data_IF_996175091822
#
_entry.id   IF_996175091822
#
_cell.length_a   1.000
_cell.length_b   1.000
_cell.length_c   1.000
_cell.angle_alpha   90.00
_cell.angle_beta   90.00
_cell.angle_gamma   90.00
#
_symmetry.space_group_name_H-M   'P 1'
#
loop_
_entity.id
_entity.type
_entity.pdbx_description
1 polymer ?
#
# COMPACT_ATOMS: atom_id res chain seq x y z
N UNK A 1 6.63 -2.97 19.26
CA UNK A 1 6.58 -2.47 18.32
C UNK A 1 4.65 -3.65 17.45
N UNK A 2 3.76 -2.41 16.96
CA UNK A 2 2.79 -3.17 16.49
C UNK A 2 3.38 -3.96 15.56
N UNK A 3 4.71 -4.09 14.82
CA UNK A 3 4.79 -5.01 13.41
C UNK A 3 6.01 -6.15 14.06
N UNK A 4 6.20 -6.49 15.68
CA UNK A 4 6.67 -7.16 16.16
C UNK A 4 5.71 -8.69 15.72
N UNK A 5 6.78 -9.92 15.82
CA UNK A 5 6.21 -10.98 15.84
C UNK A 5 5.69 -11.50 16.96
N UNK A 6 4.67 -12.41 16.89
CA UNK A 6 4.41 -13.06 17.64
C UNK A 6 5.08 -13.97 18.56
N UNK A 7 4.91 -13.86 20.50
CA UNK A 7 5.95 -14.33 20.71
C UNK A 7 7.41 -14.19 21.35
N UNK A 8 7.54 -12.38 20.52
CA UNK A 8 8.47 -11.73 20.95
C UNK A 8 9.12 -11.54 22.35
N UNK A 9 9.91 -11.99 22.66
CA UNK A 9 10.47 -11.49 23.95
C UNK A 9 11.35 -10.43 23.99
N UNK A 10 11.00 -9.11 25.13
CA UNK A 10 11.61 -8.43 24.76
C UNK A 10 11.74 -7.50 26.51
N UNK A 11 12.28 -6.68 26.64
CA UNK A 11 11.67 -5.98 28.27
C UNK A 11 10.48 -5.38 28.79
N UNK A 12 9.73 -5.17 27.80
CA UNK A 12 8.00 -5.20 27.90
C UNK A 12 7.68 -5.90 28.12
N UNK A 13 7.90 -7.03 27.21
CA UNK A 13 7.40 -8.50 26.80
C UNK A 13 7.81 -9.80 27.28
N UNK A 14 7.98 -9.75 28.56
CA UNK A 14 9.08 -11.20 29.39
C UNK A 14 8.74 -12.32 29.42
N UNK A 15 6.77 -12.55 28.76
CA UNK A 15 6.35 -13.87 28.47
C UNK A 15 6.27 -13.88 27.01
N UNK A 16 6.63 -12.80 26.40
CA UNK A 16 6.39 -12.80 24.73
C UNK A 16 5.07 -12.00 24.21
N UNK A 17 5.00 -11.62 23.09
CA UNK A 17 4.23 -10.72 22.51
C UNK A 17 2.91 -11.21 22.15
N UNK A 18 1.47 -11.44 23.02
CA UNK A 18 0.82 -12.10 21.87
C UNK A 18 -0.38 -11.22 21.05
N UNK A 19 0.05 -10.21 20.76
CA UNK A 19 -0.43 -9.10 19.79
C UNK A 19 -0.04 -9.55 18.09
N UNK A 20 -0.70 -9.72 16.89
CA UNK A 20 0.05 -9.99 15.68
C UNK A 20 -0.09 -9.03 15.40
N UNK A 21 1.30 -9.04 14.54
CA UNK A 21 1.85 -8.11 13.65
C UNK A 21 0.90 -7.43 12.88
N UNK A 22 0.86 -5.76 12.64
CA UNK A 22 0.21 -4.86 11.97
C UNK A 22 0.39 -4.86 10.69
N UNK A 23 -0.23 -5.25 10.01
CA UNK A 23 0.32 -5.06 8.42
C UNK A 23 -0.05 -3.87 7.49
N UNK A 24 0.69 -2.64 7.45
CA UNK A 24 0.25 -1.41 6.97
C UNK A 24 -0.18 -1.49 5.79
N UNK A 25 0.45 -2.24 5.26
CA UNK A 25 -0.32 -2.46 3.31
C UNK A 25 -1.59 -2.47 3.27
N UNK A 26 -1.92 -3.70 3.82
CA UNK A 26 -3.23 -4.08 3.69
C UNK A 26 -4.15 -3.60 4.85
N UNK A 27 -4.00 -2.53 5.79
CA UNK A 27 -4.68 -1.24 6.49
C UNK A 27 -4.50 -0.36 5.00
N UNK A 28 -3.70 -0.10 3.86
CA UNK A 28 -3.84 0.91 2.99
C UNK A 28 -4.68 0.72 2.34
N UNK A 29 -4.90 -0.28 2.01
CA UNK A 29 -5.26 -1.09 0.60
C UNK A 29 -6.89 -1.09 1.26
N UNK A 30 -6.86 -2.04 2.42
CA UNK A 30 -8.33 -1.51 2.68
C UNK A 30 -9.02 0.03 3.18
N UNK A 31 -8.39 0.86 3.15
CA UNK A 31 -8.76 2.54 3.08
C UNK A 31 -8.74 2.76 1.47
N UNK A 32 -8.66 1.87 0.77
CA UNK A 32 -8.58 2.05 -1.00
C UNK A 32 -7.38 3.27 -1.30
N UNK A 33 -6.31 3.40 -0.69
CA UNK A 33 -4.78 4.34 -0.96
C UNK A 33 -4.61 3.52 -2.46
N UNK A 34 -4.81 5.15 -2.90
CA UNK A 34 -4.20 4.96 -4.69
C UNK A 34 -2.87 4.80 -5.22
N UNK A 35 -2.27 4.99 -3.86
CA UNK A 35 -1.03 4.13 -4.37
C UNK A 35 -0.24 3.40 -3.33
N UNK A 36 0.17 2.41 -3.36
CA UNK A 36 0.70 1.31 -1.98
C UNK A 36 1.80 0.84 -2.52
N UNK A 37 2.75 0.96 -1.83
CA UNK A 37 3.98 -0.06 -2.26
C UNK A 37 4.92 -0.47 -0.75
N UNK A 38 5.80 -1.57 -0.98
CA UNK A 38 6.64 -1.80 0.51
C UNK A 38 7.83 -2.09 -0.11
N UNK A 39 8.97 -1.80 0.67
CA UNK A 39 10.62 -2.07 -0.32
C UNK A 39 11.30 -2.66 1.06
N UNK A 40 12.39 -2.76 0.82
CA UNK A 40 13.84 -3.68 1.33
C UNK A 40 14.61 -2.21 1.68
N UNK A 41 15.45 -1.77 2.97
CA UNK A 41 16.28 -0.90 3.06
C UNK A 41 17.88 -0.98 2.72
N UNK A 42 17.23 -2.52 2.25
CA UNK A 42 18.48 -3.22 1.91
C UNK A 42 18.80 -3.31 0.32
N UNK A 43 17.54 -3.28 -0.41
CA UNK A 43 17.68 -3.13 -1.98
C UNK A 43 17.51 -1.80 -2.51
N UNK A 44 18.56 -1.13 -2.33
CA UNK A 44 18.77 0.71 -2.91
C UNK A 44 17.93 0.82 -4.37
N UNK A 45 17.51 -0.40 -5.90
CA UNK A 45 17.21 -0.23 -6.53
C UNK A 45 15.29 -0.54 -6.77
N UNK A 46 15.02 -1.16 -5.61
CA UNK A 46 13.66 -1.30 -5.65
C UNK A 46 12.86 -0.45 -4.76
N UNK A 47 13.68 0.15 -3.21
CA UNK A 47 13.80 1.23 -2.95
C UNK A 47 12.87 2.34 -3.34
N UNK A 48 14.46 2.47 -4.32
CA UNK A 48 14.30 3.99 -5.04
C UNK A 48 12.86 3.67 -6.49
N UNK A 49 13.04 2.71 -7.23
CA UNK A 49 11.57 2.64 -7.82
C UNK A 49 11.11 3.14 -6.61
N UNK A 50 10.32 2.30 -6.34
CA UNK A 50 8.70 2.57 -4.97
C UNK A 50 8.23 3.69 -4.97
N UNK A 51 9.81 4.28 -4.22
CA UNK A 51 9.83 5.69 -3.78
C UNK A 51 9.69 7.16 -4.93
N UNK A 52 10.27 6.95 -6.03
CA UNK A 52 10.17 7.63 -7.50
C UNK A 52 8.52 7.37 -8.24
N UNK A 53 7.80 6.05 -7.71
CA UNK A 53 6.28 5.94 -8.11
C UNK A 53 5.61 6.17 -7.11
N UNK A 54 5.77 6.69 -6.00
CA UNK A 54 5.39 7.52 -4.68
C UNK A 54 5.53 8.67 -5.28
N UNK A 55 6.35 9.26 -5.32
CA UNK A 55 6.56 11.00 -5.63
C UNK A 55 5.93 11.25 -6.95
N UNK A 56 6.13 10.61 -8.09
CA UNK A 56 5.43 11.16 -9.40
C UNK A 56 3.69 10.49 -9.22
N UNK A 57 2.97 10.01 -8.33
CA UNK A 57 1.83 9.73 -8.13
C UNK A 57 0.79 10.92 -7.66
N UNK A 58 -0.23 11.33 -7.88
CA UNK A 58 -0.73 11.75 -7.53
C UNK A 58 -1.59 11.57 -6.64
N UNK A 59 -2.33 12.29 -5.63
CA UNK A 59 -3.07 11.31 -4.67
C UNK A 59 -2.24 10.89 -3.41
N UNK A 60 -2.91 10.32 -2.70
CA UNK A 60 -2.09 9.71 -1.19
C UNK A 60 -1.27 8.72 -1.39
N UNK A 61 -0.19 8.32 -1.11
CA UNK A 61 0.85 7.50 -1.42
C UNK A 61 1.00 7.06 -0.01
N UNK A 62 1.38 5.47 0.16
CA UNK A 62 1.58 4.60 1.09
C UNK A 62 3.09 4.01 1.06
N UNK A 63 3.98 4.22 1.86
CA UNK A 63 5.21 3.33 1.01
C UNK A 63 5.65 2.48 2.62
N UNK A 64 5.43 1.67 2.65
CA UNK A 64 6.61 0.85 3.80
C UNK A 64 8.07 0.49 3.37
N UNK A 65 8.90 0.44 4.25
CA UNK A 65 10.25 0.81 4.03
C UNK A 65 10.36 -0.70 5.31
N UNK A 66 10.73 -1.64 4.98
CA UNK A 66 11.40 -2.84 5.85
C UNK A 66 13.07 -2.52 6.20
N UNK A 67 12.75 -2.00 7.33
CA UNK A 67 14.53 -1.81 8.14
C UNK A 67 14.51 -2.54 9.26
N UNK A 68 15.83 -3.11 9.65
CA UNK A 68 16.26 -3.12 10.49
C UNK A 68 16.96 -2.32 11.45
N UNK A 69 16.12 -2.71 12.50
CA UNK A 69 16.61 -1.24 13.98
C UNK A 69 18.05 -2.01 14.74
N UNK A 70 19.19 -2.29 14.77
CA UNK A 70 19.98 -2.81 15.04
C UNK A 70 19.81 -2.63 16.72
N UNK A 71 19.25 -1.63 17.52
CA UNK A 71 18.92 -0.86 18.91
C UNK A 71 17.50 -1.50 19.53
N UNK A 72 16.70 -1.93 18.78
CA UNK A 72 15.51 -2.62 19.58
C UNK A 72 14.96 -3.87 18.82
N UNK A 73 15.23 -4.08 17.63
CA UNK A 73 15.81 -5.52 17.22
C UNK A 73 16.21 -6.18 15.46
N UNK A 74 17.38 -6.17 16.34
CA UNK A 74 18.38 -5.96 15.31
C UNK A 74 18.47 -7.66 14.81
N UNK A 75 18.76 -8.08 13.42
CA UNK A 75 18.24 -8.91 12.79
C UNK A 75 17.15 -9.61 12.36
N UNK A 76 15.80 -8.66 12.63
CA UNK A 76 14.44 -8.74 12.67
C UNK A 76 13.92 -9.50 10.36
N UNK A 77 15.15 -8.16 10.14
CA UNK A 77 15.20 -9.02 8.61
C UNK A 77 16.24 -9.74 7.95
N UNK A 78 17.27 -10.73 8.83
CA UNK A 78 18.26 -11.36 8.49
C UNK A 78 17.52 -12.71 7.15
N UNK A 79 16.38 -12.80 8.04
CA UNK A 79 16.09 -14.73 6.66
C UNK A 79 15.55 -13.62 4.89
N UNK A 80 15.29 -12.56 5.12
CA UNK A 80 15.01 -11.75 3.89
C UNK A 80 16.55 -11.12 3.22
N UNK A 81 17.65 -11.17 4.19
CA UNK A 81 18.87 -10.28 3.49
C UNK A 81 20.21 -11.14 3.25
N UNK A 82 19.86 -12.58 4.28
CA UNK A 82 21.11 -13.98 4.12
C UNK A 82 20.52 -14.74 2.78
N UNK A 83 21.55 -15.81 2.58
CA UNK A 83 21.78 -16.78 1.47
C UNK A 83 20.27 -17.63 2.12
N UNK A 84 19.37 -18.19 1.09
CA UNK A 84 18.20 -18.25 0.72
C UNK A 84 16.68 -17.07 0.73
N UNK A 85 17.14 -16.03 0.90
CA UNK A 85 16.52 -15.08 0.80
C UNK A 85 15.55 -14.94 -0.53
N UNK A 86 15.90 -15.49 -1.48
CA UNK A 86 15.29 -15.40 -3.12
C UNK A 86 13.86 -16.08 -2.46
N UNK A 87 14.45 -16.87 -1.97
CA UNK A 87 12.99 -18.25 -2.02
C UNK A 87 11.93 -17.81 -0.83
N UNK A 88 12.07 -16.68 -0.49
CA UNK A 88 11.26 -15.84 0.41
C UNK A 88 10.73 -14.33 -0.16
N UNK A 89 11.41 -13.43 -0.91
CA UNK A 89 11.33 -12.26 -1.65
C UNK A 89 10.37 -12.52 -2.57
N UNK A 90 9.35 -11.95 -2.53
CA UNK A 90 8.46 -11.77 -3.78
C UNK A 90 8.23 -10.09 -4.40
N UNK A 91 9.50 -10.18 -5.28
CA UNK A 91 9.50 -8.51 -6.07
C UNK A 91 8.30 -8.99 -6.82
N UNK A 92 7.30 -7.96 -6.70
CA UNK A 92 6.51 -7.91 -7.92
C UNK A 92 6.69 -6.52 -8.80
N UNK A 93 6.62 -6.59 -10.38
CA UNK A 93 6.91 -5.84 -11.36
C UNK A 93 5.31 -5.63 -12.01
N UNK A 94 4.99 -4.66 -11.94
CA UNK A 94 3.81 -4.56 -13.20
C UNK A 94 4.00 -4.88 -14.43
N UNK A 95 2.60 -5.85 -14.92
CA UNK A 95 2.88 -6.57 -16.41
C UNK A 95 4.24 -7.96 -16.34
N UNK A 96 4.20 -8.09 -15.47
CA UNK A 96 5.18 -9.41 -15.02
C UNK A 96 4.60 -10.54 -14.63
N UNK A 97 4.97 -12.05 -14.44
CA UNK A 97 4.83 -13.08 -13.95
C UNK A 97 5.25 -12.65 -12.39
N UNK A 98 4.32 -13.49 -11.69
CA UNK A 98 5.10 -13.56 -10.06
C UNK A 98 5.61 -14.54 -9.90
N UNK A 99 7.16 -14.96 -10.32
CA UNK A 99 7.82 -16.06 -10.46
C UNK A 99 8.98 -15.06 -9.59
N UNK A 100 9.47 -16.28 -7.87
CA UNK A 100 10.66 -15.77 -7.25
C UNK A 100 11.34 -17.36 -7.24
N UNK A 101 11.88 -17.41 -6.22
CA UNK A 101 13.59 -18.20 -5.85
C UNK A 101 14.54 -18.55 -6.82
N UNK A 102 15.49 -18.93 -6.48
CA UNK A 102 16.91 -18.55 -7.15
C UNK A 102 17.34 -18.99 -8.65
N UNK A 103 16.27 -19.93 -8.93
CA UNK A 103 16.11 -20.38 -10.17
C UNK A 103 14.54 -20.19 -11.05
N UNK A 104 14.07 -19.46 -10.02
CA UNK A 104 12.33 -18.98 -10.82
C UNK A 104 11.87 -20.60 -10.04
N UNK A 105 11.85 -21.31 -9.16
CA UNK A 105 10.90 -22.58 -8.38
C UNK A 105 9.97 -22.16 -7.89
N UNK A 106 9.38 -21.34 -7.14
CA UNK A 106 8.44 -20.81 -6.84
C UNK A 106 7.58 -19.57 -7.77
N UNK A 107 5.85 -19.80 -7.37
CA UNK A 107 5.29 -18.36 -8.38
C UNK A 107 3.39 -18.37 -7.23
N UNK A 108 3.18 -17.29 -7.98
CA UNK A 108 2.37 -17.01 -7.50
C UNK A 108 0.95 -17.50 -8.27
N UNK A 109 0.16 -18.26 -7.83
CA UNK A 109 -1.32 -18.80 -8.85
C UNK A 109 -2.42 -18.58 -7.52
N UNK A 110 -3.61 -18.12 -8.27
CA UNK A 110 -4.72 -18.22 -7.67
C UNK A 110 -5.40 -19.12 -7.01
N UNK A 111 -6.32 -18.79 -5.46
CA UNK A 111 -6.31 -19.87 -5.38
C UNK A 111 -7.43 -19.57 -3.85
N UNK A 112 -9.09 -19.68 -4.37
CA UNK A 112 -10.02 -19.67 -3.76
C UNK A 112 -10.30 -17.79 -4.51
N UNK A 113 -10.63 -17.30 -3.39
CA UNK A 113 -10.99 -15.70 -3.36
C UNK A 113 -9.35 -14.94 -3.67
N UNK A 114 -8.23 -15.67 -2.61
CA UNK A 114 -6.96 -15.00 -2.77
C UNK A 114 -5.73 -15.87 -3.48
N UNK A 115 -4.42 -15.48 -2.99
CA UNK A 115 -3.44 -16.48 -4.14
C UNK A 115 -2.47 -17.05 -2.77
N UNK A 116 -1.72 -17.85 -3.59
CA UNK A 116 -1.27 -18.64 -2.56
C UNK A 116 0.14 -18.75 -3.63
N UNK A 117 0.87 -19.23 -2.97
CA UNK A 117 2.37 -20.04 -3.28
C UNK A 117 2.44 -20.96 -3.87
N UNK A 118 3.10 -21.66 -5.07
CA UNK A 118 3.22 -22.84 -5.44
C UNK A 118 4.33 -23.15 -6.09
N UNK A 119 4.75 -24.33 -6.54
CA UNK A 119 5.81 -24.30 -7.12
C UNK A 119 5.87 -24.42 -9.00
N UNK A 120 6.36 -23.71 -9.45
CA UNK A 120 6.44 -23.34 -10.78
C UNK A 120 6.16 -24.45 -11.68
N UNK A 121 6.91 -25.75 -11.46
CA UNK A 121 7.10 -27.24 -11.63
C UNK A 121 5.59 -27.61 -11.57
N UNK A 122 4.69 -27.50 -10.99
CA UNK A 122 3.68 -28.01 -10.66
C UNK A 122 2.21 -27.13 -11.28
N UNK A 123 2.49 -26.17 -12.23
CA UNK A 123 1.68 -25.47 -12.75
C UNK A 123 1.81 -25.23 -14.39
N UNK A 124 0.58 -24.61 -14.73
CA UNK A 124 1.12 -23.97 -16.03
C UNK A 124 1.18 -22.95 -15.89
N UNK A 125 1.45 -22.20 -17.36
CA UNK A 125 1.88 -20.65 -17.15
C UNK A 125 1.21 -19.91 -17.22
N UNK A 126 -0.34 -20.45 -18.02
CA UNK A 126 -1.35 -19.49 -17.78
C UNK A 126 -1.86 -19.56 -16.03
N UNK A 127 -1.68 -20.13 -15.17
CA UNK A 127 -2.57 -20.39 -13.88
C UNK A 127 -1.59 -19.49 -12.89
N UNK A 128 -0.08 -19.08 -13.84
CA UNK A 128 0.69 -18.24 -12.55
C UNK A 128 -0.11 -16.41 -12.99
N UNK A 129 0.02 -16.16 -11.59
CA UNK A 129 -0.71 -14.64 -11.86
C UNK A 129 0.71 -13.62 -12.22
N UNK A 130 -0.06 -13.06 -13.31
CA UNK A 130 0.72 -11.53 -13.87
C UNK A 130 0.28 -10.53 -12.87
N UNK A 131 1.23 -9.94 -12.34
CA UNK A 131 0.96 -8.82 -11.84
C UNK A 131 0.37 -7.60 -12.66
N UNK A 132 -0.84 -7.12 -11.77
CA UNK A 132 -1.53 -5.63 -12.54
C UNK A 132 -1.42 -4.72 -10.96
N UNK A 133 -0.86 -3.46 -10.64
CA UNK A 133 -0.57 -2.47 -10.18
C UNK A 133 -1.60 -1.79 -10.28
N UNK A 134 -2.54 -1.67 -11.53
CA UNK A 134 -3.34 -1.08 -12.24
C UNK A 134 -4.80 -0.99 -11.86
N UNK A 135 -5.18 -2.22 -11.11
CA UNK A 135 -6.42 -2.55 -11.10
C UNK A 135 -7.04 -1.77 -10.35
N UNK A 136 -8.49 -1.70 -10.32
CA UNK A 136 -9.08 -0.59 -9.67
C UNK A 136 -9.74 -1.48 -8.51
N UNK A 137 -9.89 -2.15 -8.46
CA UNK A 137 -10.51 -3.30 -7.05
C UNK A 137 -9.42 -3.31 -6.66
N UNK A 138 -9.34 -2.76 -5.12
CA UNK A 138 -8.46 -3.35 -4.40
C UNK A 138 -8.15 -4.83 -3.86
N UNK A 139 -9.10 -5.40 -3.98
CA UNK A 139 -8.77 -7.20 -3.41
C UNK A 139 -7.59 -7.69 -4.07
N UNK A 140 -7.54 -7.63 -5.21
CA UNK A 140 -6.20 -8.05 -6.06
C UNK A 140 -5.10 -7.79 -4.84
N UNK A 141 -5.01 -6.54 -4.83
CA UNK A 141 -3.50 -5.88 -4.30
C UNK A 141 -3.98 -6.57 -2.89
N UNK A 142 -4.84 -6.49 -1.95
CA UNK A 142 -4.87 -7.00 -0.75
C UNK A 142 -4.76 -8.23 -0.70
N UNK A 143 -5.27 -9.17 -1.44
CA UNK A 143 -4.70 -10.98 -1.49
C UNK A 143 -2.99 -10.65 -1.97
N UNK A 144 -2.74 -10.26 -2.79
CA UNK A 144 -0.86 -9.91 -2.38
C UNK A 144 -0.65 -9.71 -0.83
N UNK A 145 -1.12 -8.50 -0.32
CA UNK A 145 -0.33 -7.97 0.91
C UNK A 145 -0.78 -9.17 1.84
N UNK A 146 -1.59 -10.22 1.66
CA UNK A 146 -1.71 -11.54 1.97
C UNK A 146 -0.61 -12.69 2.68
N UNK A 147 -0.21 -12.68 1.23
CA UNK A 147 1.39 -13.50 1.12
C UNK A 147 2.14 -13.36 2.16
N UNK A 148 2.27 -11.98 2.62
CA UNK A 148 3.24 -11.30 3.77
C UNK A 148 3.14 -11.90 5.07
N UNK A 149 3.74 -13.08 4.97
CA UNK A 149 3.92 -13.91 6.72
C UNK A 149 4.52 -13.42 7.85
N UNK A 150 3.84 -13.56 8.79
CA UNK A 150 4.38 -13.19 9.94
C UNK A 150 6.00 -13.75 10.50
N UNK A 151 6.01 -14.86 9.82
CA UNK A 151 7.87 -15.93 9.90
C UNK A 151 8.32 -15.22 9.00
N UNK A 152 8.26 -14.62 8.42
CA UNK A 152 8.85 -13.94 7.02
C UNK A 152 9.32 -15.00 6.22
N UNK A 153 8.56 -16.28 5.98
CA UNK A 153 8.45 -17.25 5.07
C UNK A 153 8.29 -16.78 3.38
N UNK A 154 7.36 -15.86 3.47
CA UNK A 154 7.00 -15.00 2.28
C UNK A 154 6.66 -13.39 2.46
N UNK A 155 7.13 -12.41 1.55
CA UNK A 155 7.31 -11.22 1.90
C UNK A 155 7.51 -10.64 0.82
N UNK A 156 6.59 -9.72 0.01
CA UNK A 156 6.02 -9.60 -0.95
C UNK A 156 6.55 -8.41 -1.12
N UNK A 157 7.37 -7.39 -2.03
CA UNK A 157 7.80 -6.02 -2.22
C UNK A 157 8.32 -5.39 -3.56
N UNK A 158 7.51 -4.32 -3.74
CA UNK A 158 7.08 -3.32 -5.26
C UNK A 158 5.93 -2.91 -4.96
N UNK A 159 5.43 -2.16 -5.74
CA UNK A 159 4.01 -1.54 -5.55
C UNK A 159 2.80 -2.68 -6.02
N UNK A 160 2.01 -2.66 -4.81
CA UNK A 160 1.15 -3.74 -5.43
C UNK A 160 -0.11 -2.59 -5.74
N UNK A 161 -0.48 -1.60 -5.49
CA UNK A 161 -1.40 -0.81 -6.49
C UNK A 161 -1.17 0.70 -6.66
N UNK A 162 -1.21 0.92 -8.20
CA UNK A 162 -0.98 2.21 -8.75
C UNK A 162 -1.93 2.70 -9.37
N UNK A 163 -3.04 3.16 -8.94
CA UNK A 163 -4.31 3.83 -9.67
C UNK A 163 -4.39 5.13 -9.83
N UNK A 164 -4.82 5.85 -10.88
CA UNK A 164 -4.87 7.24 -11.28
C UNK A 164 -6.47 7.54 -10.78
N UNK A 165 -6.84 8.59 -9.83
CA UNK A 165 -7.50 9.14 -9.66
C UNK A 165 -7.56 10.55 -9.35
N UNK A 166 -8.82 11.42 -9.75
CA UNK A 166 -8.58 12.96 -9.28
C UNK A 166 -8.38 13.06 -7.68
N UNK A 167 -7.46 13.94 -7.49
CA UNK A 167 -6.63 14.00 -6.02
C UNK A 167 -8.16 14.44 -5.03
N UNK A 168 -8.69 14.35 -3.90
CA UNK A 168 -9.04 15.43 -3.47
C UNK A 168 -9.44 16.80 -3.69
N UNK A 169 -7.91 17.42 -3.69
CA UNK A 169 -8.10 19.01 -3.16
C UNK A 169 -7.92 19.69 -5.05
N UNK A 170 -7.64 19.02 -6.07
CA UNK A 170 -8.12 18.99 -7.30
C UNK A 170 -9.94 19.05 -7.22
N UNK A 171 -10.27 18.19 -7.18
CA UNK A 171 -11.96 18.01 -6.97
C UNK A 171 -12.49 19.31 -6.03
N UNK A 172 -12.10 19.40 -5.24
CA UNK A 172 -12.41 20.12 -4.58
C UNK A 172 -12.59 22.00 -5.13
N UNK A 173 -11.26 21.99 -5.79
CA UNK A 173 -11.08 23.17 -6.73
C UNK A 173 -11.40 23.49 -7.69
N UNK A 174 -12.17 22.24 -8.01
CA UNK A 174 -13.12 22.23 -9.17
C UNK A 174 -14.56 22.88 -8.79
N UNK A 175 -15.14 21.80 -7.46
CA UNK A 175 -16.55 22.82 -6.79
C UNK A 175 -16.46 24.55 -6.79
N UNK A 176 -14.99 24.63 -6.57
CA UNK A 176 -15.33 26.05 -6.20
C UNK A 176 -15.56 26.85 -7.53
N UNK A 177 -14.73 26.80 -8.61
CA UNK A 177 -14.81 26.86 -10.21
C UNK A 177 -16.23 26.99 -10.91
N UNK A 178 -16.87 25.95 -10.47
CA UNK A 178 -18.15 25.46 -11.06
C UNK A 178 -19.44 26.54 -9.99
N UNK A 179 -18.92 27.01 -8.56
CA UNK A 179 -19.93 27.48 -7.48
C UNK A 179 -19.33 28.87 -8.34
N UNK A 180 -18.51 29.10 -8.94
CA UNK A 180 -18.73 30.58 -9.42
C UNK A 180 -19.13 30.92 -10.27
N UNK A 181 -18.97 29.78 -11.64
CA UNK A 181 -19.48 30.07 -12.77
C UNK A 181 -20.97 29.90 -12.74
N UNK A 182 -21.82 29.63 -11.95
CA UNK A 182 -23.06 29.12 -12.02
C UNK A 182 -23.70 30.63 -11.09
N UNK A 183 -22.69 31.14 -10.32
CA UNK A 183 -23.13 32.34 -9.93
C UNK A 183 -23.16 33.77 -10.39
N UNK A 184 -24.29 34.55 -10.94
CA UNK A 184 -23.73 35.90 -11.02
C UNK A 184 -23.10 36.79 -9.90
N UNK A 185 -22.15 37.54 -10.44
CA UNK A 185 -21.77 38.55 -9.27
C UNK A 185 -23.04 39.55 -9.09
N UNK A 186 -24.01 39.46 -7.89
CA UNK A 186 -24.82 40.27 -8.30
C UNK A 186 -24.56 40.97 -6.46
N UNK A 187 -24.53 42.33 -6.70
CA UNK A 187 -24.32 43.37 -5.40
C UNK A 187 -25.38 43.00 -4.48
N UNK A 188 -26.70 42.90 -4.77
CA UNK A 188 -27.90 43.14 -3.81
C UNK A 188 -27.57 41.49 -3.37
N UNK A 189 -27.71 40.37 -3.98
CA UNK A 189 -27.28 39.46 -3.23
C UNK A 189 -26.26 38.98 -2.40
N UNK A 190 -25.10 40.07 -2.64
CA UNK A 190 -23.91 39.75 -1.18
C UNK A 190 -24.28 40.89 -0.45
N UNK A 191 -25.25 41.93 -0.32
CA UNK A 191 -26.12 42.71 0.54
C UNK A 191 -27.19 41.87 1.32
N UNK A 192 -27.97 41.22 1.05
CA UNK A 192 -28.86 40.64 1.17
C UNK A 192 -28.36 39.08 1.98
N UNK A 193 -26.95 38.81 1.73
CA UNK A 193 -26.55 37.68 2.77
C UNK A 193 -25.66 38.28 4.02
N UNK A 194 -24.83 39.67 3.77
CA UNK A 194 -25.00 39.99 4.75
C UNK A 194 -25.79 40.67 5.54
N UNK A 195 -26.65 40.98 5.31
CA UNK A 195 -27.69 41.48 6.66
C UNK A 195 -28.78 40.16 6.97
N UNK A 196 -28.78 39.29 6.24
CA UNK A 196 -29.21 38.31 6.94
C UNK A 196 -30.89 38.05 6.50
N UNK A 197 -31.63 37.49 7.11
CA UNK A 197 -33.05 36.90 6.75
C UNK A 197 -33.71 37.76 8.16
N UNK A 198 -32.99 38.33 9.12
CA UNK A 198 -33.84 38.58 10.73
C UNK A 198 -33.27 40.27 10.56
N UNK A 199 -33.46 40.71 9.95
CA UNK A 199 -33.36 42.49 9.52
C UNK A 199 -34.56 43.43 10.06
N UNK A 200 -34.49 44.46 10.80
CA UNK A 200 -35.69 44.97 10.40
C UNK A 200 -35.16 46.84 10.34
N UNK A 201 -35.95 47.50 10.11
CA UNK A 201 -35.96 49.07 9.46
C UNK A 201 -36.29 49.87 10.76
N UNK A 202 -34.77 50.54 11.29
CA UNK A 202 -35.23 52.17 12.34
C UNK A 202 -35.81 53.32 11.20
N UNK A 203 -36.57 53.70 12.11
CA UNK A 203 -37.38 54.83 11.09
C UNK A 203 -36.68 55.87 12.07
#
# INVERSE_FOLDING_TARGET
SPTSEVGKVTKSTPMGSLDYPFNPVSLALGAEATFVGRAMDSDRKGLSAVLRGAAEHRGAALVEIMQDCPIFNDGSFDALRKEGAEDRLINITHGEPIIFGADGEYCVVKSGFGLEVAKTADVTADEIVVHDAQVDDPAYAFALSRLSEQNLDHMVTGIFRQVSEPPYDDQARQQLVQARESKAHDTAALQSLLRGKDTWTVD
#
